data_IF_471756500342
#
_entry.id   IF_471756500342
#
_cell.length_a   1.000
_cell.length_b   1.000
_cell.length_c   1.000
_cell.angle_alpha   90.00
_cell.angle_beta   90.00
_cell.angle_gamma   90.00
#
_symmetry.space_group_name_H-M   'P 1'
#
loop_
_entity.id
_entity.type
_entity.pdbx_description
1 polymer ?
#
# COMPACT_ATOMS: atom_id res chain seq x y z
N UNK A 1 -9.68 -3.62 -15.29
CA UNK A 1 -8.66 -4.67 -15.29
C UNK A 1 -8.08 -5.84 -14.52
N UNK A 2 -8.12 -6.87 -14.33
CA UNK A 2 -8.50 -7.86 -12.94
C UNK A 2 -6.78 -7.80 -13.18
N UNK A 3 -6.63 -8.15 -11.66
CA UNK A 3 -5.17 -8.51 -11.17
C UNK A 3 -5.11 -9.60 -10.45
N UNK A 4 -4.42 -10.32 -10.26
CA UNK A 4 -3.91 -11.23 -8.93
C UNK A 4 -2.75 -11.53 -8.49
N UNK A 5 -2.12 -12.03 -7.50
CA UNK A 5 -1.14 -12.25 -6.82
C UNK A 5 -0.36 -13.10 -7.58
N UNK A 6 0.79 -13.01 -7.84
CA UNK A 6 2.33 -14.03 -8.05
C UNK A 6 1.92 -15.46 -6.68
N UNK A 7 1.89 -16.48 -7.66
CA UNK A 7 2.77 -17.65 -7.16
C UNK A 7 4.36 -17.30 -6.32
N UNK A 8 5.15 -16.56 -6.77
CA UNK A 8 6.53 -16.39 -5.99
C UNK A 8 6.71 -15.31 -6.25
N UNK A 9 7.75 -15.02 -5.60
CA UNK A 9 8.67 -13.57 -5.54
C UNK A 9 9.80 -13.95 -5.24
N UNK A 10 10.69 -12.67 -5.72
CA UNK A 10 12.37 -12.48 -5.93
C UNK A 10 12.50 -11.98 -4.40
N UNK A 11 13.11 -13.05 -3.50
CA UNK A 11 13.71 -12.07 -2.21
C UNK A 11 14.97 -11.17 -1.82
N UNK A 12 15.70 -11.95 -2.73
CA UNK A 12 16.63 -10.90 -3.07
C UNK A 12 17.48 -10.52 -4.47
N UNK A 13 17.68 -9.11 -4.49
CA UNK A 13 18.54 -9.23 -5.77
C UNK A 13 19.57 -9.38 -6.39
N UNK A 14 20.62 -10.11 -5.33
CA UNK A 14 22.22 -10.92 -5.41
C UNK A 14 22.06 -11.75 -6.41
N UNK A 15 21.02 -12.62 -6.80
CA UNK A 15 21.01 -13.81 -8.36
C UNK A 15 20.80 -12.93 -9.19
N UNK A 16 19.75 -11.76 -9.21
CA UNK A 16 19.53 -11.17 -10.66
C UNK A 16 20.71 -10.17 -10.84
N UNK A 17 21.40 -9.67 -9.80
CA UNK A 17 22.96 -9.23 -10.39
C UNK A 17 23.83 -10.01 -10.64
N UNK A 18 24.09 -11.11 -10.19
CA UNK A 18 25.06 -12.16 -10.46
C UNK A 18 24.79 -12.69 -11.89
N UNK A 19 23.50 -12.50 -12.20
CA UNK A 19 23.31 -13.33 -13.29
C UNK A 19 22.46 -12.11 -14.29
N UNK A 20 23.01 -11.21 -15.25
CA UNK A 20 21.84 -9.58 -15.79
C UNK A 20 22.02 -10.52 -17.02
N UNK A 21 20.36 -10.39 -17.33
CA UNK A 21 19.39 -10.24 -18.25
C UNK A 21 18.54 -11.89 -18.41
N UNK A 22 18.97 -12.60 -16.93
CA UNK A 22 18.19 -13.84 -17.05
C UNK A 22 16.68 -13.62 -16.21
N UNK A 23 16.31 -12.69 -15.91
CA UNK A 23 14.57 -12.38 -15.82
C UNK A 23 14.80 -12.41 -14.33
N UNK A 24 13.32 -12.04 -13.62
CA UNK A 24 13.48 -12.07 -12.34
C UNK A 24 14.06 -14.10 -11.45
N UNK A 25 14.54 -14.09 -10.00
CA UNK A 25 14.75 -15.00 -9.97
C UNK A 25 13.38 -15.43 -8.57
N UNK A 26 12.76 -16.05 -8.95
CA UNK A 26 10.94 -16.06 -8.34
C UNK A 26 11.34 -17.52 -7.28
N UNK A 27 12.32 -17.41 -5.96
CA UNK A 27 12.25 -18.21 -5.06
C UNK A 27 11.47 -18.38 -3.94
N UNK A 28 10.59 -17.53 -3.86
CA UNK A 28 10.11 -17.65 -2.28
C UNK A 28 8.03 -17.47 -2.64
N UNK A 29 7.37 -18.27 -1.60
CA UNK A 29 6.23 -18.23 -2.25
C UNK A 29 5.49 -17.06 -1.89
N UNK A 30 4.44 -16.45 -2.21
CA UNK A 30 3.55 -15.13 -2.05
C UNK A 30 2.74 -15.31 -1.09
N UNK A 31 2.63 -14.86 -0.07
CA UNK A 31 1.88 -14.90 0.87
C UNK A 31 1.28 -13.26 1.57
N UNK A 32 0.09 -13.41 1.27
CA UNK A 32 -0.83 -12.10 1.99
C UNK A 32 -1.28 -11.95 3.04
N UNK A 33 -1.03 -11.55 3.98
CA UNK A 33 -1.22 -11.92 5.35
C UNK A 33 -2.11 -10.38 5.90
N UNK A 34 -3.25 -10.73 6.55
CA UNK A 34 -3.94 -10.03 7.37
C UNK A 34 -3.41 -9.83 9.00
N UNK A 35 -3.07 -8.14 9.18
CA UNK A 35 -2.98 -7.82 10.50
C UNK A 35 -4.10 -8.02 11.69
N UNK A 36 -3.54 -8.54 12.77
CA UNK A 36 -4.58 -9.22 13.41
C UNK A 36 -4.92 -10.30 13.50
N UNK A 37 -6.04 -10.74 14.04
CA UNK A 37 -6.75 -12.11 14.28
C UNK A 37 -7.79 -12.26 12.86
N UNK A 38 -7.69 -11.65 12.09
CA UNK A 38 -8.97 -11.63 10.73
C UNK A 38 -8.05 -13.07 9.82
N UNK A 39 -9.17 -13.52 9.13
CA UNK A 39 -8.55 -15.00 8.18
C UNK A 39 -9.04 -14.47 6.99
N UNK A 40 -10.00 -13.50 6.61
CA UNK A 40 -10.09 -13.05 5.67
C UNK A 40 -10.88 -11.23 5.82
N UNK A 41 -10.54 -10.12 4.58
CA UNK A 41 -11.24 -8.97 4.92
C UNK A 41 -11.63 -8.48 3.28
N UNK A 42 -12.36 -8.27 3.22
CA UNK A 42 -13.28 -7.67 2.01
C UNK A 42 -13.12 -6.02 2.28
N UNK A 43 -12.05 -4.95 1.66
CA UNK A 43 -12.26 -3.30 1.55
C UNK A 43 -12.47 -3.13 -0.05
N UNK A 44 -13.11 -2.11 0.25
CA UNK A 44 -13.76 -1.26 -0.91
C UNK A 44 -13.08 0.39 -0.99
N UNK A 45 -12.27 0.91 -2.04
CA UNK A 45 -12.12 2.56 -1.83
C UNK A 45 -11.51 3.31 -3.17
N UNK A 46 -11.19 4.68 -3.43
CA UNK A 46 -10.45 4.83 -3.96
C UNK A 46 -9.00 4.86 -3.56
N UNK A 47 -8.11 4.12 -4.63
CA UNK A 47 -6.91 4.03 -4.59
C UNK A 47 -6.12 5.51 -4.64
N UNK A 48 -5.19 5.48 -3.37
CA UNK A 48 -3.83 5.95 -3.86
C UNK A 48 -3.14 5.66 -2.47
N UNK A 49 -1.55 5.86 -2.74
CA UNK A 49 -0.50 6.14 -2.35
C UNK A 49 0.80 5.78 -3.34
N UNK A 50 1.90 4.97 -2.89
CA UNK A 50 2.98 4.52 -3.46
C UNK A 50 4.14 4.12 -2.52
N UNK A 51 5.35 4.74 -2.88
CA UNK A 51 6.52 4.89 -1.95
C UNK A 51 6.30 5.71 -0.84
N UNK A 52 6.60 4.71 0.37
CA UNK A 52 6.00 5.50 1.97
C UNK A 52 7.43 7.01 2.26
N UNK A 53 8.50 6.54 1.62
CA UNK A 53 9.94 7.28 1.87
C UNK A 53 9.43 8.71 0.79
N UNK A 54 8.58 8.67 0.03
CA UNK A 54 8.46 9.73 -1.15
C UNK A 54 7.54 10.34 -0.44
N UNK A 55 6.04 9.79 -0.24
CA UNK A 55 5.57 10.49 0.67
C UNK A 55 5.26 10.71 2.08
N UNK A 56 6.28 10.32 2.34
CA UNK A 56 6.48 11.01 3.84
C UNK A 56 7.17 12.23 3.25
N UNK A 57 7.63 12.97 2.52
CA UNK A 57 8.68 13.86 2.16
C UNK A 57 8.20 14.84 1.72
N UNK A 58 6.35 14.27 1.30
CA UNK A 58 5.45 15.34 0.86
C UNK A 58 4.57 15.47 1.75
N UNK A 59 4.39 15.33 3.19
CA UNK A 59 3.63 15.47 3.81
C UNK A 59 3.79 17.04 4.76
N UNK A 60 2.97 17.44 4.90
CA UNK A 60 2.72 18.92 5.04
C UNK A 60 3.23 19.58 4.00
N UNK A 61 3.90 19.50 2.93
CA UNK A 61 3.74 20.44 1.67
C UNK A 61 2.60 20.78 0.86
N UNK A 62 2.42 21.79 -0.32
CA UNK A 62 1.42 22.02 -0.88
C UNK A 62 1.50 20.79 -2.18
N UNK A 63 2.54 19.87 -2.21
CA UNK A 63 2.87 19.55 -3.41
C UNK A 63 1.88 17.73 -3.12
N UNK A 64 1.31 17.64 -2.43
CA UNK A 64 0.69 16.22 -1.50
C UNK A 64 -0.64 16.77 -1.14
N UNK A 65 -1.85 17.52 -1.60
CA UNK A 65 -3.21 17.95 -1.57
C UNK A 65 -4.17 16.55 -1.09
N UNK A 66 -3.70 15.68 0.04
CA UNK A 66 -4.28 14.59 -0.05
C UNK A 66 -5.58 15.07 0.94
N UNK A 67 -5.71 16.00 1.60
CA UNK A 67 -7.27 16.11 2.48
C UNK A 67 -7.95 16.48 1.49
N UNK A 68 -7.92 17.49 0.41
CA UNK A 68 -8.72 17.33 -1.17
C UNK A 68 -9.30 16.37 -2.10
N UNK A 69 -7.86 15.47 -1.66
CA UNK A 69 -8.43 14.26 -2.68
C UNK A 69 -9.23 13.09 -1.59
N UNK A 70 -9.14 13.56 -0.58
CA UNK A 70 -9.68 12.44 0.77
C UNK A 70 -11.16 13.11 0.44
N UNK A 71 -11.48 13.94 0.87
CA UNK A 71 -12.59 14.92 1.32
C UNK A 71 -13.58 14.51 -0.27
N UNK A 72 -13.02 14.82 -1.83
CA UNK A 72 -13.56 14.31 -2.86
C UNK A 72 -14.34 12.99 -2.99
N UNK A 73 -13.69 12.30 -2.50
CA UNK A 73 -13.92 10.60 -2.42
C UNK A 73 -14.62 10.07 -1.50
N UNK A 74 -14.95 11.15 -0.17
CA UNK A 74 -15.29 10.42 1.20
C UNK A 74 -16.32 9.24 1.16
N UNK A 75 -17.47 9.53 0.09
CA UNK A 75 -18.41 8.44 0.39
C UNK A 75 -17.78 7.28 -0.15
N UNK A 76 -16.64 7.36 -0.94
CA UNK A 76 -16.22 6.18 -1.87
C UNK A 76 -15.14 5.66 -0.05
N UNK A 77 -14.61 6.15 0.43
CA UNK A 77 -13.91 6.09 1.10
C UNK A 77 -12.72 5.92 0.35
N UNK A 78 -11.16 5.72 1.36
CA UNK A 78 -10.00 5.51 0.45
C UNK A 78 -9.17 4.50 1.00
N UNK A 79 -8.94 3.85 -0.07
CA UNK A 79 -8.01 2.76 0.04
C UNK A 79 -6.25 2.83 -0.35
N UNK A 80 -5.42 3.06 1.26
CA UNK A 80 -4.12 3.09 1.12
C UNK A 80 -3.31 1.86 0.20
N UNK A 81 -2.40 2.34 -0.17
CA UNK A 81 -1.67 0.95 -1.08
C UNK A 81 0.46 1.54 -0.54
N UNK A 82 0.71 0.91 0.07
CA UNK A 82 2.03 1.32 0.84
C UNK A 82 3.28 0.70 0.56
N UNK A 83 4.39 1.05 0.54
CA UNK A 83 5.39 0.11 0.17
C UNK A 83 7.23 0.86 0.56
N UNK A 84 8.01 0.07 0.82
CA UNK A 84 9.16 0.43 1.35
C UNK A 84 10.12 0.02 0.18
N UNK A 85 10.75 1.12 0.14
CA UNK A 85 12.22 0.93 -0.60
C UNK A 85 13.49 0.09 -0.12
N UNK A 86 13.74 0.72 1.08
CA UNK A 86 14.74 0.34 2.15
C UNK A 86 14.77 0.63 3.36
N UNK A 87 13.58 1.30 3.73
CA UNK A 87 13.48 1.55 5.02
C UNK A 87 13.23 0.37 6.33
N UNK A 88 14.59 0.37 7.25
CA UNK A 88 14.02 -0.17 8.50
C UNK A 88 12.36 -0.49 9.40
N UNK A 89 11.86 -1.26 10.32
CA UNK A 89 11.02 -0.80 10.94
C UNK A 89 11.03 0.15 11.47
N UNK A 90 11.91 0.92 12.28
CA UNK A 90 11.66 2.30 12.85
C UNK A 90 11.49 3.30 12.03
N UNK A 91 11.90 3.19 10.41
CA UNK A 91 12.20 3.89 9.60
C UNK A 91 10.20 4.29 8.87
N UNK A 92 9.72 2.75 8.59
CA UNK A 92 8.62 2.77 8.32
C UNK A 92 7.63 3.65 9.84
N UNK A 93 7.54 3.22 10.92
CA UNK A 93 6.97 3.61 11.92
C UNK A 93 6.96 4.89 11.75
N UNK A 94 8.09 5.60 11.70
CA UNK A 94 8.28 7.19 11.63
C UNK A 94 7.40 7.76 10.59
N UNK A 95 7.95 7.26 9.25
CA UNK A 95 7.01 7.86 8.43
C UNK A 95 5.52 8.06 8.36
N UNK A 96 5.56 6.39 8.80
CA UNK A 96 3.65 6.42 9.26
C UNK A 96 2.94 7.28 10.00
N UNK A 97 3.69 7.39 11.08
CA UNK A 97 3.31 8.29 12.34
C UNK A 97 3.49 9.76 11.29
N UNK A 98 4.38 9.92 10.87
CA UNK A 98 4.17 11.56 10.19
C UNK A 98 3.05 11.65 8.92
N UNK A 99 2.37 10.97 8.56
CA UNK A 99 1.39 10.69 7.78
C UNK A 99 0.08 10.35 8.56
N UNK A 100 0.21 10.04 9.83
CA UNK A 100 -1.16 10.10 10.79
C UNK A 100 -1.27 11.26 11.46
N UNK A 101 -0.02 11.58 11.39
CA UNK A 101 -0.16 13.13 12.28
C UNK A 101 -0.45 14.05 11.33
N UNK A 102 -0.17 14.39 10.19
CA UNK A 102 -0.40 14.96 8.99
C UNK A 102 -1.92 14.99 8.94
N UNK A 103 -2.62 13.95 9.09
CA UNK A 103 -4.25 13.58 9.05
C UNK A 103 -4.38 12.59 8.01
N UNK A 104 -3.31 12.04 7.17
CA UNK A 104 -3.48 11.53 5.64
C UNK A 104 -4.57 10.42 5.65
N UNK A 105 -4.96 9.83 6.68
CA UNK A 105 -5.65 8.71 6.75
C UNK A 105 -6.84 8.83 6.80
N UNK A 106 -7.58 9.94 6.96
CA UNK A 106 -8.98 10.33 7.03
C UNK A 106 -10.15 9.44 5.63
N UNK A 107 -10.97 9.22 6.46
CA UNK A 107 -12.17 8.28 5.28
C UNK A 107 -11.29 6.35 4.86
N UNK A 108 -10.05 6.55 5.71
CA UNK A 108 -9.35 5.51 5.37
C UNK A 108 -10.44 3.98 5.14
N UNK A 109 -10.40 2.96 4.64
CA UNK A 109 -11.49 2.21 4.42
C UNK A 109 -10.38 0.42 4.57
N UNK A 110 -8.90 0.67 4.43
CA UNK A 110 -8.28 0.39 4.04
C UNK A 110 -6.82 0.25 4.18
N UNK A 111 -5.68 -0.94 4.20
CA UNK A 111 -4.81 -0.16 3.97
C UNK A 111 -3.94 -1.69 3.59
N UNK A 112 -3.31 -1.48 1.90
CA UNK A 112 -2.40 -2.25 1.39
C UNK A 112 -0.95 -2.00 1.62
N UNK A 113 0.13 -2.87 2.38
CA UNK A 113 1.18 -2.53 2.41
C UNK A 113 2.43 -3.69 1.48
N UNK A 114 3.14 -3.30 0.67
CA UNK A 114 3.70 -3.84 -0.02
C UNK A 114 4.89 -4.74 0.63
N UNK A 115 5.44 -5.87 -0.18
CA UNK A 115 6.91 -6.79 0.82
C UNK A 115 7.88 -5.21 0.19
N UNK A 116 8.48 -5.05 2.23
CA UNK A 116 9.17 -3.91 1.84
C UNK A 116 10.75 -4.52 0.99
N UNK A 117 11.19 -3.67 0.17
CA UNK A 117 12.39 -4.13 -0.20
C UNK A 117 13.48 -3.13 1.01
N UNK A 118 15.03 -4.24 1.22
CA UNK A 118 15.99 -3.53 2.28
C UNK A 118 15.66 -3.48 3.28
N UNK A 119 14.44 -4.38 3.98
CA UNK A 119 14.10 -4.19 5.36
C UNK A 119 15.27 -4.99 6.10
N UNK A 120 15.40 -4.28 7.48
CA UNK A 120 15.31 -4.99 8.45
C UNK A 120 14.86 -4.26 10.03
N UNK A 121 14.81 -5.34 10.78
CA UNK A 121 14.07 -5.07 12.12
C UNK A 121 14.83 -4.00 13.07
N UNK A 122 14.55 -3.16 13.86
CA UNK A 122 14.78 -2.31 14.41
C UNK A 122 15.08 -2.79 16.43
N UNK A 123 16.44 -3.87 16.38
CA UNK A 123 16.00 -4.39 17.48
C UNK A 123 15.13 -5.27 17.76
N UNK A 124 13.79 -5.02 18.72
CA UNK A 124 13.16 -5.93 19.11
C UNK A 124 11.73 -5.35 18.32
N UNK A 125 11.65 -4.21 17.74
CA UNK A 125 10.66 -3.77 16.93
C UNK A 125 10.90 -3.98 15.26
N UNK A 126 9.79 -4.75 14.63
CA UNK A 126 9.09 -5.53 13.80
C UNK A 126 8.43 -4.58 13.07
N UNK A 127 8.22 -5.28 11.68
CA UNK A 127 6.90 -4.12 10.43
C UNK A 127 5.56 -4.68 10.79
N UNK A 128 5.29 -5.54 11.83
CA UNK A 128 4.21 -5.86 12.48
C UNK A 128 3.75 -5.14 13.53
N UNK A 129 4.63 -4.48 14.15
CA UNK A 129 5.05 -3.47 15.22
C UNK A 129 4.47 -2.48 14.38
N UNK A 130 5.18 -1.65 13.53
CA UNK A 130 5.19 -0.91 12.84
C UNK A 130 3.95 -0.17 12.53
N UNK A 131 3.19 -1.44 11.75
CA UNK A 131 1.91 -1.33 11.00
C UNK A 131 0.92 -1.36 11.93
N UNK A 132 0.90 -2.27 13.28
CA UNK A 132 0.28 -2.25 14.39
C UNK A 132 -0.22 -0.69 14.97
N UNK A 133 1.18 -0.54 15.23
CA UNK A 133 0.91 0.90 15.91
C UNK A 133 0.26 2.08 14.99
N UNK A 134 0.74 2.32 14.14
CA UNK A 134 0.33 3.15 13.06
C UNK A 134 -1.28 3.22 12.57
N UNK A 135 -1.73 2.02 12.65
CA UNK A 135 -3.01 1.57 11.90
C UNK A 135 -3.86 0.67 13.13
N UNK A 136 -3.81 0.42 14.50
CA UNK A 136 -4.21 0.08 15.47
C UNK A 136 -5.64 0.74 15.66
N UNK A 137 -5.11 2.48 15.97
CA UNK A 137 -6.26 2.74 16.48
C UNK A 137 -7.06 3.69 15.33
N UNK A 138 -7.03 2.97 14.42
CA UNK A 138 -7.87 3.61 13.31
C UNK A 138 -9.16 2.36 12.78
N UNK A 139 -8.81 1.09 13.27
CA UNK A 139 -9.66 0.03 13.34
C UNK A 139 -9.82 -0.19 11.98
N UNK A 140 -9.14 -0.48 11.15
CA UNK A 140 -9.03 -0.19 9.41
C UNK A 140 -8.28 -1.98 9.24
N UNK A 141 -9.07 -2.38 7.91
CA UNK A 141 -8.09 -3.68 7.81
C UNK A 141 -7.02 -3.23 7.64
N UNK A 142 -5.84 -3.77 7.44
CA UNK A 142 -4.41 -3.80 6.91
C UNK A 142 -4.56 -5.05 6.19
N UNK A 143 -3.34 -5.06 5.00
CA UNK A 143 -3.40 -6.38 4.73
C UNK A 143 -1.79 -6.15 3.96
N UNK A 144 -0.69 -6.96 4.23
CA UNK A 144 0.49 -6.60 4.33
C UNK A 144 1.07 -7.99 3.50
N UNK A 145 2.39 -7.75 3.16
CA UNK A 145 3.41 -8.78 2.48
C UNK A 145 2.73 -8.47 0.70
N UNK A 146 2.27 -7.85 0.27
CA UNK A 146 1.62 -7.52 -0.69
C UNK A 146 2.16 -7.42 -2.12
N UNK A 147 1.56 -7.86 -3.04
CA UNK A 147 2.71 -7.76 -4.28
C UNK A 147 3.12 -6.31 -4.97
N UNK A 148 3.10 -5.16 -4.02
CA UNK A 148 3.42 -3.79 -4.27
C UNK A 148 4.94 -3.52 -3.85
N UNK A 149 5.29 -2.40 -4.87
CA UNK A 149 6.89 -1.69 -4.60
C UNK A 149 7.64 -2.40 -4.78
N UNK A 150 9.28 -2.63 -4.35
CA UNK A 150 10.70 -3.21 -4.54
C UNK A 150 10.77 -4.31 -4.55
N UNK A 151 10.04 -5.06 -4.29
CA UNK A 151 10.10 -6.55 -4.47
C UNK A 151 9.30 -7.13 -5.36
N UNK A 152 9.72 -7.75 -6.62
CA UNK A 152 9.25 -8.14 -7.78
C UNK A 152 8.50 -9.78 -7.75
N UNK A 153 7.86 -9.90 -8.49
CA UNK A 153 7.09 -8.97 -9.69
C UNK A 153 5.50 -8.00 -8.98
N UNK A 154 5.21 -7.18 -9.09
CA UNK A 154 4.48 -6.38 -9.01
C UNK A 154 2.72 -5.80 -8.74
N UNK A 155 1.79 -5.65 -8.79
CA UNK A 155 0.76 -5.28 -9.24
C UNK A 155 0.68 -4.15 -9.68
N UNK A 156 0.02 -3.25 -10.72
CA UNK A 156 -0.35 -1.92 -11.62
C UNK A 156 -1.24 -1.37 -10.66
N UNK A 157 -1.03 -0.58 -9.89
CA UNK A 157 -2.27 0.53 -9.20
C UNK A 157 -2.21 1.70 -9.29
N UNK A 158 -3.21 1.86 -9.58
CA UNK A 158 -3.55 3.24 -10.50
C UNK A 158 -4.50 4.50 -9.25
N UNK A 159 -3.28 5.60 -8.73
CA UNK A 159 -4.00 6.70 -7.81
C UNK A 159 -5.49 7.12 -8.58
N UNK A 160 -6.32 7.06 -7.71
CA UNK A 160 -7.62 7.93 -8.36
C UNK A 160 -8.49 6.67 -8.95
N UNK A 161 -8.39 5.48 -9.53
CA UNK A 161 -8.90 4.09 -9.27
C UNK A 161 -9.68 3.56 -8.40
N UNK A 162 -11.37 3.19 -8.46
CA UNK A 162 -11.72 2.51 -7.17
C UNK A 162 -11.55 1.03 -7.48
N UNK A 163 -11.26 0.91 -6.40
CA UNK A 163 -11.10 -1.19 -5.97
C UNK A 163 -12.59 -1.57 -5.38
N UNK A 164 -13.36 -2.58 -6.83
CA UNK A 164 -14.12 -2.76 -6.49
C UNK A 164 -14.27 -4.53 -5.07
N UNK A 165 -14.71 -4.07 -4.05
CA UNK A 165 -14.84 -5.41 -3.32
C UNK A 165 -13.41 -6.63 -3.42
N UNK A 166 -12.77 -6.40 -3.67
CA UNK A 166 -11.42 -7.39 -3.67
C UNK A 166 -11.33 -7.87 -1.92
N UNK A 167 -11.74 -9.12 -2.06
CA UNK A 167 -11.73 -10.20 -0.69
C UNK A 167 -10.33 -10.91 -0.25
N UNK A 168 -9.63 -10.53 0.38
CA UNK A 168 -8.44 -10.87 0.89
C UNK A 168 -8.40 -12.19 1.88
N UNK A 169 -7.54 -13.04 1.50
CA UNK A 169 -7.31 -14.12 2.42
C UNK A 169 -5.90 -14.43 3.35
N UNK A 170 -5.81 -14.29 4.47
CA UNK A 170 -4.21 -14.84 4.71
C UNK A 170 -4.32 -15.96 4.20
N UNK A 171 -3.12 -16.30 3.15
CA UNK A 171 -2.74 -17.59 2.67
C UNK A 171 -1.92 -18.28 4.08
N UNK A 172 -2.19 -19.21 4.96
CA UNK A 172 -1.70 -20.03 5.78
C UNK A 172 -1.96 -21.55 5.12
N UNK A 173 -0.73 -21.42 4.03
CA UNK A 173 -0.40 -23.15 3.46
C UNK A 173 -0.94 -23.69 1.92
N UNK A 174 -1.70 -22.57 1.50
CA UNK A 174 -2.17 -23.34 0.18
C UNK A 174 -2.38 -21.52 -0.86
N UNK A 175 -1.94 -21.89 -1.42
CA UNK A 175 -2.01 -20.70 -2.78
C UNK A 175 -3.24 -20.74 -3.45
N UNK A 176 -3.77 -19.79 -3.73
CA UNK A 176 -5.18 -19.56 -4.97
C UNK A 176 -5.97 -18.50 -4.15
N UNK A 177 -5.77 -17.16 -4.34
CA UNK A 177 -6.81 -16.07 -4.17
C UNK A 177 -7.32 -15.96 -5.07
N UNK A 178 -8.82 -16.40 -5.23
CA UNK A 178 -9.56 -16.58 -6.56
C UNK A 178 -9.87 -14.76 -6.20
N UNK A 179 -10.07 -14.11 -7.68
CA UNK A 179 -10.31 -12.95 -7.46
C UNK A 179 -10.87 -12.22 -8.42
N UNK A 180 -12.07 -11.61 -8.48
CA UNK A 180 -12.86 -10.83 -9.58
C UNK A 180 -12.74 -9.60 -9.34
N UNK A 181 -12.17 -8.56 -10.41
CA UNK A 181 -11.89 -7.30 -10.01
C UNK A 181 -12.46 -6.71 -11.31
N UNK A 182 -14.49 -5.65 -10.94
CA UNK A 182 -14.57 -4.72 -12.31
C UNK A 182 -13.50 -3.17 -11.90
N UNK A 183 -13.23 -2.31 -12.54
CA UNK A 183 -12.85 -1.49 -12.38
C UNK A 183 -13.24 -0.47 -13.22
N UNK A 184 -14.44 0.03 -12.92
CA UNK A 184 -15.14 1.49 -14.26
C UNK A 184 -14.39 2.42 -14.31
N UNK A 185 -13.96 3.08 -15.38
CA UNK A 185 -13.43 4.16 -15.49
C UNK A 185 -14.43 5.42 -15.73
N UNK A 186 -15.45 5.63 -15.24
CA UNK A 186 -16.07 6.60 -15.47
C UNK A 186 -16.00 7.35 -14.31
N UNK A 187 -15.50 8.91 -14.30
CA UNK A 187 -16.08 9.53 -13.05
C UNK A 187 -15.28 10.86 -13.13
N UNK A 188 -14.36 11.47 -14.59
CA UNK A 188 -13.59 12.05 -14.36
C UNK A 188 -14.86 13.67 -14.75
N UNK A 189 -15.60 14.44 -13.85
CA UNK A 189 -15.73 15.57 -13.87
C UNK A 189 -14.71 16.35 -14.03
N UNK A 190 -14.26 17.65 -14.76
CA UNK A 190 -13.12 18.23 -15.08
C UNK A 190 -13.22 18.89 -14.07
N UNK A 191 -11.59 19.81 -13.59
CA UNK A 191 -11.27 20.40 -13.09
C UNK A 191 -11.11 22.00 -13.51
N UNK A 192 -11.66 22.74 -12.98
CA UNK A 192 -11.16 24.46 -13.32
C UNK A 192 -10.01 24.14 -12.63
N UNK A 193 -9.17 24.47 -13.64
CA UNK A 193 -7.98 25.40 -12.84
C UNK A 193 -8.35 26.81 -12.76
N UNK A 194 -8.64 27.39 -11.27
CA UNK A 194 -8.76 28.83 -10.96
C UNK A 194 -8.27 28.98 -9.40
N UNK A 195 -7.37 29.83 -9.12
CA UNK A 195 -7.58 30.04 -7.51
C UNK A 195 -6.19 30.31 -7.03
N UNK A 196 -5.37 31.18 -6.50
CA UNK A 196 -4.18 31.43 -5.98
C UNK A 196 -3.58 31.33 -4.72
N UNK A 197 -2.03 31.19 -4.88
CA UNK A 197 -1.85 31.35 -3.49
C UNK A 197 -2.27 32.23 -2.51
N UNK A 198 -2.58 31.68 -1.08
CA UNK A 198 -2.76 33.25 -0.06
C UNK A 198 -2.90 31.64 1.27
N UNK A 199 -2.44 31.51 2.18
CA UNK A 199 -1.10 31.97 2.71
C UNK A 199 -0.81 31.80 4.77
N UNK A 200 0.39 31.71 4.82
CA UNK A 200 0.63 31.06 6.12
C UNK A 200 0.47 29.41 6.60
#
# INVERSE_FOLDING_TARGET
MVQHSSENYQSSWEQAFQHPGTGFHLDTPTQWKVLGKRNSVTVSGRLIGGCLETLASLAGTPYAPVHSFAEKFADEGILWYLESAESSAGEIYRALWTLRENGWFRYTQGVLFGRPGGYRETKDFDRVDALHTAFGPLHVPVIYDVDIGHVPPQLTLVNGSFANNPLYRSTGSTPLAEKLWTGNLHGTRGIPLNGPYSGF
#
